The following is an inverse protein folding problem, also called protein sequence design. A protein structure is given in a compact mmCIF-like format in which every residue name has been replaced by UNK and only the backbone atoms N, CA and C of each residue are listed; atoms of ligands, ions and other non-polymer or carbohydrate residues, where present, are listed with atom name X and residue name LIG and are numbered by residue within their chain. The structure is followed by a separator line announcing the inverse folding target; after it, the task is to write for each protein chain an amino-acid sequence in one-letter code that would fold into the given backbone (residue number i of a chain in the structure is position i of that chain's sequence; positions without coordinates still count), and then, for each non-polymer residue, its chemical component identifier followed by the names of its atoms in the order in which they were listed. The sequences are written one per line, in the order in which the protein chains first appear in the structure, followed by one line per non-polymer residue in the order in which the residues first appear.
data_IF_001383840479
#
_entry.id   IF_001383840479
#
_cell.length_a   1.000
_cell.length_b   1.000
_cell.length_c   1.000
_cell.angle_alpha   90.00
_cell.angle_beta   90.00
_cell.angle_gamma   90.00
#
_symmetry.space_group_name_H-M   'P 1'
#
loop_
_entity.id
_entity.type
_entity.pdbx_description
1 polymer ?
#
# COMPACT_ATOMS: atom_id res chain seq x y z
N UNK A 1 41.21 6.56 21.69
CA UNK A 1 40.43 5.66 21.29
C UNK A 1 39.95 6.25 19.58
N UNK A 2 40.90 6.18 18.27
CA UNK A 2 40.49 6.97 17.29
C UNK A 2 39.15 7.11 16.43
N UNK A 3 38.42 8.35 16.30
CA UNK A 3 37.33 8.20 15.46
C UNK A 3 37.13 7.24 14.51
N UNK A 4 38.17 6.61 13.86
CA UNK A 4 37.92 5.52 12.96
C UNK A 4 37.78 4.13 13.40
N UNK A 5 37.59 3.50 14.65
CA UNK A 5 37.28 2.64 14.37
C UNK A 5 35.98 1.63 14.82
N UNK A 6 35.45 2.89 14.42
CA UNK A 6 33.62 2.11 14.03
C UNK A 6 33.42 2.78 12.00
N UNK A 7 32.49 2.08 12.11
CA UNK A 7 32.16 2.23 10.68
C UNK A 7 31.07 3.47 10.48
N UNK A 8 30.89 4.55 10.15
CA UNK A 8 30.11 5.50 10.17
C UNK A 8 28.63 4.91 9.08
N UNK A 9 27.76 5.34 10.07
CA UNK A 9 26.26 5.13 9.60
C UNK A 9 25.34 6.27 9.62
N UNK A 10 24.87 6.82 8.25
CA UNK A 10 24.06 8.03 8.21
C UNK A 10 23.28 7.92 9.49
N UNK A 11 23.03 9.21 9.90
CA UNK A 11 22.29 9.51 11.28
C UNK A 11 20.28 9.01 10.93
N UNK A 12 20.06 9.70 9.44
CA UNK A 12 19.03 8.87 9.28
C UNK A 12 18.43 7.84 9.29
N UNK A 13 19.35 6.44 9.44
CA UNK A 13 19.44 4.96 9.73
C UNK A 13 19.26 5.01 11.16
N UNK A 14 19.58 6.08 12.27
CA UNK A 14 19.57 5.14 13.24
C UNK A 14 17.96 5.10 14.16
N UNK A 15 17.24 6.14 13.51
CA UNK A 15 15.86 6.02 14.11
C UNK A 15 15.05 5.18 13.47
N UNK A 16 15.28 4.36 12.16
CA UNK A 16 14.46 3.55 11.78
C UNK A 16 15.15 2.19 11.86
N UNK A 17 14.07 1.67 12.47
CA UNK A 17 13.93 0.35 12.96
C UNK A 17 13.41 -1.10 11.62
N UNK A 18 13.97 -1.95 12.00
CA UNK A 18 13.22 -2.94 10.97
C UNK A 18 11.69 -3.27 11.14
N UNK A 19 11.23 -3.37 10.22
CA UNK A 19 9.54 -3.99 10.10
C UNK A 19 9.54 -4.87 10.86
N UNK A 20 8.34 -4.70 11.88
CA UNK A 20 8.09 -5.77 13.29
C UNK A 20 6.78 -6.62 12.38
N UNK A 21 6.21 -5.90 11.36
CA UNK A 21 5.28 -6.46 10.52
C UNK A 21 6.61 -8.25 9.05
N UNK A 22 7.66 -7.32 9.15
CA UNK A 22 8.45 -8.43 8.64
C UNK A 22 8.77 -9.52 9.07
N UNK A 23 8.68 -9.30 10.84
CA UNK A 23 9.47 -9.90 11.54
C UNK A 23 8.58 -11.17 12.24
N UNK A 24 7.23 -10.54 11.45
CA UNK A 24 6.05 -11.74 12.50
C UNK A 24 5.88 -12.44 10.87
N UNK A 25 5.90 -11.62 9.72
CA UNK A 25 5.83 -12.71 8.78
C UNK A 25 6.71 -14.03 8.69
N UNK A 26 7.94 -13.55 8.92
CA UNK A 26 9.23 -14.52 9.02
C UNK A 26 8.73 -15.83 10.53
N UNK A 27 8.28 -15.54 11.23
CA UNK A 27 7.72 -16.42 12.19
C UNK A 27 6.66 -17.11 11.91
N UNK A 28 5.64 -16.60 10.55
CA UNK A 28 4.62 -17.64 10.43
C UNK A 28 4.89 -18.14 8.83
N UNK A 29 6.37 -18.31 8.70
CA UNK A 29 6.54 -18.92 7.39
C UNK A 29 6.29 -20.48 7.63
N UNK A 30 6.27 -20.98 9.30
CA UNK A 30 6.17 -22.40 9.66
C UNK A 30 5.14 -22.92 9.37
N UNK A 31 5.38 -24.49 8.44
CA UNK A 31 4.21 -24.99 8.43
C UNK A 31 2.96 -25.06 9.09
N UNK A 32 1.57 -24.84 8.83
CA UNK A 32 0.41 -25.02 9.73
C UNK A 32 -0.01 -23.87 11.08
N UNK A 33 0.63 -22.83 10.51
CA UNK A 33 0.07 -21.52 10.68
C UNK A 33 -0.56 -21.27 9.72
N UNK A 34 -1.53 -20.71 10.42
CA UNK A 34 -2.57 -19.61 9.93
C UNK A 34 -2.28 -18.29 9.89
N UNK A 35 -2.22 -17.42 9.03
CA UNK A 35 -1.75 -16.12 9.14
C UNK A 35 -2.51 -15.35 8.64
N UNK A 36 -3.26 -14.56 9.45
CA UNK A 36 -3.70 -13.25 9.17
C UNK A 36 -2.90 -12.27 9.39
N UNK A 37 -1.81 -12.16 9.24
CA UNK A 37 -0.67 -11.03 9.37
C UNK A 37 -0.56 -10.86 8.03
N UNK A 38 0.31 -10.97 7.34
CA UNK A 38 0.19 -10.61 5.66
C UNK A 38 -0.61 -10.07 4.70
N UNK A 39 -0.82 -8.61 4.69
CA UNK A 39 -1.22 -8.31 3.77
C UNK A 39 -1.36 -8.85 1.83
N UNK A 40 -0.63 -10.25 1.53
CA UNK A 40 -0.48 -10.86 0.89
C UNK A 40 -2.03 -11.51 -0.05
N UNK A 41 -1.96 -11.07 -1.75
CA UNK A 41 -2.38 -11.97 -2.63
C UNK A 41 -2.51 -13.02 -2.13
N UNK A 42 -3.37 -13.99 -2.15
CA UNK A 42 -4.02 -15.02 -2.75
C UNK A 42 -2.96 -16.31 -4.02
N UNK A 43 -1.82 -17.14 -3.10
CA UNK A 43 -1.05 -17.47 -4.63
C UNK A 43 -2.03 -18.76 -5.43
N UNK A 44 -2.66 -19.05 -5.33
CA UNK A 44 -3.60 -19.95 -5.86
C UNK A 44 -4.72 -18.96 -6.77
N UNK A 45 -4.85 -17.50 -6.85
CA UNK A 45 -5.22 -16.74 -7.41
C UNK A 45 -4.58 -16.26 -8.46
N UNK A 46 -2.88 -16.26 -8.77
CA UNK A 46 -1.87 -16.29 -9.62
C UNK A 46 -2.27 -16.90 -10.95
N UNK A 47 -2.63 -15.71 -11.81
CA UNK A 47 -2.73 -16.76 -13.25
C UNK A 47 -1.16 -17.26 -13.70
N UNK A 48 -0.87 -18.25 -13.18
CA UNK A 48 0.08 -18.59 -13.84
C UNK A 48 0.56 -19.14 -14.76
N UNK A 49 -0.31 -19.62 -15.79
CA UNK A 49 -0.23 -20.18 -16.84
C UNK A 49 -0.24 -19.10 -17.89
N UNK A 50 -1.17 -17.96 -17.93
CA UNK A 50 -0.90 -16.60 -18.95
C UNK A 50 0.28 -16.05 -18.38
N UNK A 51 1.26 -15.68 -17.23
CA UNK A 51 2.64 -15.35 -16.78
C UNK A 51 3.51 -15.83 -17.34
N UNK A 52 3.21 -17.36 -17.43
CA UNK A 52 4.44 -17.90 -17.87
C UNK A 52 4.67 -18.23 -19.72
N UNK A 53 3.36 -17.97 -20.56
CA UNK A 53 3.21 -17.65 -21.83
C UNK A 53 3.57 -16.21 -22.09
N UNK A 54 3.59 -15.18 -21.20
CA UNK A 54 3.83 -13.81 -21.22
C UNK A 54 5.23 -13.69 -20.99
N UNK A 55 5.95 -14.30 -20.31
CA UNK A 55 7.26 -14.57 -19.96
C UNK A 55 8.23 -15.48 -21.58
N UNK A 56 7.64 -16.41 -21.50
CA UNK A 56 8.24 -16.86 -22.77
C UNK A 56 8.22 -16.38 -23.94
N UNK A 57 7.08 -15.63 -24.27
CA UNK A 57 7.71 -14.44 -25.54
C UNK A 57 8.37 -13.27 -25.22
N UNK A 58 8.39 -13.14 -24.31
CA UNK A 58 9.32 -11.64 -23.82
C UNK A 58 10.98 -12.13 -23.52
N UNK A 59 11.41 -13.53 -23.83
CA UNK A 59 12.09 -13.99 -23.76
C UNK A 59 12.60 -14.38 -25.36
N UNK A 60 11.73 -14.81 -26.05
CA UNK A 60 11.42 -14.79 -27.46
C UNK A 60 12.31 -13.64 -28.01
N UNK A 61 11.63 -12.43 -27.62
CA UNK A 61 12.76 -11.21 -27.90
C UNK A 61 13.54 -11.08 -27.35
N UNK A 62 14.57 -11.95 -27.01
CA UNK A 62 15.61 -11.29 -25.81
C UNK A 62 16.80 -10.02 -26.27
N UNK A 63 16.92 -9.47 -27.89
CA UNK A 63 17.31 -8.79 -27.95
C UNK A 63 17.12 -7.04 -27.88
N UNK A 64 15.90 -7.34 -27.43
CA UNK A 64 14.69 -6.11 -26.86
C UNK A 64 14.63 -5.92 -25.20
N UNK A 65 14.73 -7.37 -24.89
CA UNK A 65 13.71 -7.55 -23.37
C UNK A 65 14.95 -8.07 -22.53
N UNK A 66 15.87 -8.14 -22.88
CA UNK A 66 17.30 -7.85 -22.04
C UNK A 66 18.79 -7.39 -21.98
N UNK A 67 18.08 -6.27 -22.99
CA UNK A 67 19.14 -5.15 -22.88
C UNK A 67 18.61 -3.61 -22.32
N UNK A 68 18.96 -2.99 -21.85
CA UNK A 68 18.20 -1.75 -21.06
C UNK A 68 18.02 -1.00 -21.96
N UNK A 69 16.40 0.11 -21.12
CA UNK A 69 15.97 0.45 -21.81
C UNK A 69 15.73 2.08 -20.91
N UNK A 70 14.62 2.66 -21.26
CA UNK A 70 14.43 3.94 -21.00
C UNK A 70 14.04 4.21 -19.29
N UNK A 71 14.45 4.83 -18.63
CA UNK A 71 14.04 5.15 -17.36
C UNK A 71 12.31 5.77 -16.88
N UNK A 72 12.05 5.89 -17.80
CA UNK A 72 9.95 5.89 -17.78
C UNK A 72 9.77 4.58 -18.04
N UNK A 73 10.48 3.56 -18.13
CA UNK A 73 9.53 2.24 -18.26
C UNK A 73 9.08 1.95 -19.98
N UNK A 74 8.63 0.57 -20.39
CA UNK A 74 8.36 -0.13 -21.31
C UNK A 74 7.37 0.85 -22.05
N UNK A 75 7.13 1.44 -23.29
CA UNK A 75 5.71 2.08 -24.17
C UNK A 75 4.70 1.11 -24.04
N UNK A 76 4.75 0.37 -24.42
CA UNK A 76 3.73 -0.87 -24.53
C UNK A 76 2.99 -1.10 -22.57
N UNK A 77 3.71 -1.11 -22.14
CA UNK A 77 3.38 -1.27 -20.81
C UNK A 77 2.84 -0.16 -20.14
N UNK A 78 3.54 1.35 -20.38
CA UNK A 78 2.83 2.09 -19.97
C UNK A 78 1.68 2.64 -21.00
N UNK A 79 1.13 2.41 -22.20
CA UNK A 79 0.03 2.26 -22.70
C UNK A 79 -0.93 1.56 -21.91
N UNK A 80 -1.02 0.13 -22.28
CA UNK A 80 -1.26 -0.11 -21.29
C UNK A 80 -2.27 0.08 -19.76
N UNK A 81 -1.39 0.77 -19.15
CA UNK A 81 -1.36 1.56 -17.73
C UNK A 81 -2.13 2.86 -17.72
N UNK A 82 -1.74 3.53 -18.36
CA UNK A 82 -2.34 4.79 -19.16
C UNK A 82 -3.70 4.66 -19.29
N UNK A 83 -4.31 3.21 -20.03
CA UNK A 83 -5.43 2.98 -20.33
C UNK A 83 -6.22 2.90 -19.46
N UNK A 84 -5.93 1.63 -18.55
CA UNK A 84 -6.21 1.82 -17.44
C UNK A 84 -7.11 2.70 -16.27
N UNK A 85 -6.11 3.77 -16.39
CA UNK A 85 -6.21 4.69 -15.10
C UNK A 85 -7.55 5.35 -16.20
N UNK A 86 -7.23 5.73 -17.33
CA UNK A 86 -8.58 7.02 -17.63
C UNK A 86 -9.79 5.80 -17.91
N UNK A 87 -9.98 4.42 -18.31
CA UNK A 87 -10.84 3.21 -17.94
C UNK A 87 -11.57 3.68 -16.28
N UNK A 88 -10.82 4.25 -15.22
CA UNK A 88 -10.95 4.68 -14.58
C UNK A 88 -11.45 5.83 -13.77
N UNK A 89 -11.28 6.57 -14.63
CA UNK A 89 -11.78 7.85 -14.51
C UNK A 89 -10.64 8.78 -14.33
N UNK A 90 -9.14 8.33 -14.46
CA UNK A 90 -7.51 9.34 -14.23
C UNK A 90 -7.81 10.14 -15.50
N UNK A 91 -7.54 10.50 -16.29
CA UNK A 91 -7.45 10.89 -17.83
C UNK A 91 -6.04 10.74 -17.51
N UNK A 92 -5.23 9.83 -18.18
CA UNK A 92 -3.62 9.37 -18.36
C UNK A 92 -3.11 9.27 -19.65
N UNK A 93 -2.18 9.99 -20.46
CA UNK A 93 -1.40 9.78 -21.16
C UNK A 93 -0.56 8.70 -21.02
N UNK A 94 0.34 7.78 -22.37
CA UNK A 94 1.35 6.75 -21.94
C UNK A 94 2.44 7.68 -21.11
N UNK A 95 2.80 8.79 -21.31
CA UNK A 95 4.25 10.10 -21.03
C UNK A 95 3.41 10.73 -19.78
N UNK A 96 3.06 10.34 -19.20
CA UNK A 96 2.62 10.87 -17.69
C UNK A 96 2.28 9.59 -17.07
N UNK A 97 3.48 8.01 -17.00
CA UNK A 97 3.36 7.36 -16.48
C UNK A 97 4.86 6.94 -16.17
N UNK A 98 5.17 6.84 -15.25
CA UNK A 98 6.70 6.37 -14.75
C UNK A 98 6.43 4.75 -14.05
N UNK A 99 7.05 4.24 -14.63
CA UNK A 99 6.98 2.44 -14.59
C UNK A 99 8.15 2.34 -13.29
N UNK A 100 7.81 1.89 -12.01
CA UNK A 100 8.40 1.97 -11.04
C UNK A 100 8.59 -0.22 -10.69
N UNK A 101 9.49 -0.29 -9.73
CA UNK A 101 9.95 -1.06 -9.13
C UNK A 101 8.66 -1.59 -7.97
N UNK A 102 7.80 -1.35 -8.01
CA UNK A 102 6.77 -1.76 -7.12
C UNK A 102 6.43 -0.06 -6.85
N UNK A 103 5.43 -0.13 -5.85
CA UNK A 103 4.95 1.25 -5.60
C UNK A 103 5.78 1.70 -4.13
N UNK A 104 6.61 0.32 -3.48
CA UNK A 104 7.77 1.12 -2.57
C UNK A 104 8.61 1.98 -3.17
N UNK A 105 9.17 1.47 -4.73
CA UNK A 105 10.07 1.99 -5.45
C UNK A 105 9.39 4.10 -5.35
N UNK A 106 8.07 3.80 -5.76
CA UNK A 106 7.58 5.51 -6.07
C UNK A 106 7.40 6.32 -5.38
N UNK A 107 7.74 5.64 -3.78
CA UNK A 107 7.12 5.95 -2.64
C UNK A 107 8.68 6.96 -1.91
N UNK A 108 9.68 5.88 -2.50
CA UNK A 108 11.10 6.39 -2.43
C UNK A 108 11.63 7.26 -3.35
N UNK A 109 11.18 7.49 -4.39
CA UNK A 109 11.55 8.70 -5.79
C UNK A 109 10.57 9.82 -5.03
N UNK A 110 9.33 10.00 -4.57
CA UNK A 110 8.63 10.80 -4.84
C UNK A 110 9.64 11.46 -3.40
N UNK A 111 9.50 10.71 -2.04
CA UNK A 111 9.93 11.37 -1.01
C UNK A 111 11.49 12.16 -1.47
N UNK A 112 12.42 11.10 -2.53
CA UNK A 112 13.94 11.83 -2.67
C UNK A 112 13.52 13.33 -3.54
N UNK A 113 12.37 14.13 -3.95
CA UNK A 113 12.18 14.62 -5.20
C UNK A 113 11.72 15.96 -4.02
N UNK A 114 11.06 15.32 -3.08
CA UNK A 114 10.40 16.55 -2.67
C UNK A 114 10.35 17.22 -1.14
N UNK A 115 11.16 16.34 -0.67
CA UNK A 115 12.00 15.96 0.97
C UNK A 115 12.94 16.86 0.86
N UNK A 116 13.51 17.55 1.60
CA UNK A 116 14.27 18.14 2.44
C UNK A 116 14.63 17.61 3.90
N UNK A 117 15.94 17.27 4.48
CA UNK A 117 15.82 16.81 5.94
C UNK A 117 15.18 18.27 7.18
N UNK A 118 14.48 17.79 7.95
CA UNK A 118 13.62 18.14 8.57
C UNK A 118 12.26 19.07 8.16
N UNK A 119 12.37 18.65 6.68
CA UNK A 119 10.53 18.85 6.46
C UNK A 119 9.47 18.21 7.11
N UNK A 120 8.39 18.41 6.87
CA UNK A 120 7.31 17.83 7.83
C UNK A 120 6.39 17.15 6.63
N UNK A 121 6.60 15.83 6.67
CA UNK A 121 5.32 15.28 6.00
C UNK A 121 3.98 14.78 6.61
N UNK A 122 3.17 14.94 6.58
CA UNK A 122 2.03 14.80 6.94
C UNK A 122 1.23 13.09 7.18
N UNK A 123 0.87 12.09 7.77
CA UNK A 123 0.63 11.18 7.05
C UNK A 123 -1.09 10.39 8.12
N UNK A 124 -1.38 9.27 7.20
CA UNK A 124 -2.73 9.39 8.56
C UNK A 124 -1.90 8.69 9.51
N UNK A 125 -3.62 8.37 10.78
CA UNK A 125 -2.72 7.95 12.22
C UNK A 125 -3.88 6.55 12.69
N UNK A 126 -3.89 5.45 12.42
CA UNK A 126 -2.51 5.24 11.79
C UNK A 126 -2.05 5.20 10.27
N UNK A 127 -0.98 4.81 9.79
CA UNK A 127 -0.41 4.98 8.07
C UNK A 127 0.45 3.68 8.03
N UNK A 128 0.42 3.37 6.52
CA UNK A 128 1.32 2.49 5.76
C UNK A 128 2.79 1.80 6.59
N UNK A 129 3.10 1.15 7.29
CA UNK A 129 4.72 1.81 7.88
C UNK A 129 5.82 2.26 6.46
N UNK A 130 5.72 1.22 5.99
CA UNK A 130 6.61 1.26 4.78
C UNK A 130 6.89 2.85 3.96
N UNK A 131 5.42 3.82 3.73
CA UNK A 131 5.69 5.05 3.72
C UNK A 131 6.05 6.18 4.70
N UNK A 132 6.09 5.70 5.93
CA UNK A 132 6.72 6.44 7.23
C UNK A 132 8.13 6.00 7.44
N UNK A 133 8.44 4.46 7.09
CA UNK A 133 9.93 4.86 7.02
C UNK A 133 10.50 5.34 5.69
N UNK A 134 9.84 5.22 4.30
CA UNK A 134 10.59 5.83 3.52
C UNK A 134 10.63 7.57 3.21
N UNK A 135 9.82 7.74 4.55
CA UNK A 135 10.11 9.38 4.68
C UNK A 135 10.61 9.53 5.55
N UNK A 136 10.97 8.86 6.78
CA UNK A 136 12.24 8.96 7.50
C UNK A 136 13.47 8.79 7.20
N UNK A 137 13.62 7.63 5.99
CA UNK A 137 14.75 8.15 5.42
C UNK A 137 15.19 8.55 4.61
N UNK A 138 14.39 9.68 3.96
CA UNK A 138 14.41 10.55 3.01
C UNK A 138 15.26 11.82 4.52
N UNK A 139 14.78 11.68 5.51
CA UNK A 139 14.99 13.10 6.55
C UNK A 139 13.55 13.84 7.12
N UNK A 140 13.16 13.23 6.81
CA UNK A 140 11.02 14.24 7.51
C UNK A 140 10.69 13.59 8.61
N UNK A 141 10.41 14.64 8.89
CA UNK A 141 9.60 14.51 10.77
C UNK A 141 8.32 14.20 9.69
N UNK A 142 7.55 13.18 10.27
CA UNK A 142 6.39 12.59 9.93
C UNK A 142 5.51 12.87 11.06
N UNK A 143 4.67 13.79 10.35
CA UNK A 143 3.67 14.67 11.26
C UNK A 143 2.05 13.47 11.58
N UNK A 144 1.57 13.02 12.39
CA UNK A 144 0.58 12.29 11.98
C UNK A 144 -0.98 13.35 12.28
N UNK A 145 -2.22 12.54 11.37
CA UNK A 145 -2.82 13.15 11.03
C UNK A 145 -4.15 12.54 11.72
N UNK A 146 -4.95 12.72 12.64
CA UNK A 146 -6.05 12.19 13.12
C UNK A 146 -7.22 11.59 11.93
N UNK A 147 -7.52 10.42 12.53
CA UNK A 147 -8.62 9.77 11.64
C UNK A 147 -9.75 8.98 11.90
N UNK A 148 -11.04 9.06 11.46
CA UNK A 148 -12.00 8.34 11.91
C UNK A 148 -12.48 7.37 11.25
N UNK A 149 -13.83 6.70 11.27
CA UNK A 149 -14.30 5.59 11.02
C UNK A 149 -14.41 6.36 8.93
N UNK A 150 -14.43 7.38 8.85
CA UNK A 150 -14.67 7.99 7.47
C UNK A 150 -13.01 8.43 6.87
N UNK A 151 -12.06 7.87 8.11
CA UNK A 151 -10.44 8.47 7.69
C UNK A 151 -10.17 9.67 8.05
N UNK A 152 -8.84 9.92 6.82
CA UNK A 152 -8.25 11.00 7.23
C UNK A 152 -9.02 12.56 7.22
N UNK A 153 -8.99 12.93 8.25
CA UNK A 153 -9.88 14.08 8.63
C UNK A 153 -9.43 15.89 8.18
N UNK A 154 -9.89 15.85 7.23
CA UNK A 154 -9.29 17.08 6.20
C UNK A 154 -8.85 18.64 6.99
N UNK A 155 -9.66 18.72 7.87
CA UNK A 155 -9.92 20.01 8.52
C UNK A 155 -8.26 19.95 10.17
N UNK A 156 -8.24 18.58 10.48
CA UNK A 156 -7.31 18.78 11.08
C UNK A 156 -5.73 18.77 10.29
N UNK A 157 -5.15 17.72 8.97
CA UNK A 157 -4.87 18.10 8.24
C UNK A 157 -4.58 19.43 7.95
N UNK A 158 -5.52 20.48 7.44
CA UNK A 158 -4.87 21.59 7.02
C UNK A 158 -4.72 22.49 8.12
N UNK A 159 -5.28 22.45 9.55
CA UNK A 159 -4.87 22.82 10.77
C UNK A 159 -3.02 22.29 10.94
N UNK A 160 -2.52 21.27 10.70
CA UNK A 160 -1.07 21.03 10.76
C UNK A 160 -0.39 21.02 9.84
N UNK A 161 -0.75 21.21 8.48
CA UNK A 161 -0.25 21.93 7.42
C UNK A 161 0.34 23.34 8.00
N UNK A 162 -0.50 24.14 7.67
CA UNK A 162 -0.88 25.31 8.17
C UNK A 162 0.54 25.51 9.40
N UNK A 163 0.57 24.99 10.35
CA UNK A 163 0.90 24.86 11.72
C UNK A 163 2.73 24.45 11.20
N UNK A 164 3.23 23.80 11.04
CA UNK A 164 4.06 22.90 10.79
C UNK A 164 5.00 23.20 9.19
N UNK A 165 4.28 23.63 8.16
CA UNK A 165 4.13 24.32 6.82
C UNK A 165 4.98 22.75 6.17
N UNK A 166 3.70 22.01 5.98
CA UNK A 166 3.89 20.73 5.90
C UNK A 166 4.26 20.49 4.44
N UNK A 167 4.85 20.07 3.44
CA UNK A 167 5.31 19.75 2.05
C UNK A 167 4.40 18.66 1.54
N UNK A 168 4.50 17.44 2.01
CA UNK A 168 3.55 16.45 1.45
C UNK A 168 2.23 15.45 2.61
N UNK A 169 1.58 15.37 1.96
CA UNK A 169 0.63 13.97 2.50
C UNK A 169 0.79 12.94 1.66
N UNK A 170 0.52 11.93 2.21
CA UNK A 170 0.66 10.69 2.18
C UNK A 170 -0.78 10.16 2.59
N UNK A 171 -1.81 9.55 1.90
CA UNK A 171 -2.98 9.04 2.08
C UNK A 171 -2.86 7.67 0.89
N UNK A 172 -4.01 6.42 1.82
CA UNK A 172 -4.15 5.35 1.08
C UNK A 172 -5.91 5.76 1.19
N UNK A 173 -6.48 6.71 0.03
CA UNK A 173 -7.40 6.85 0.57
C UNK A 173 -9.01 6.18 0.26
N UNK A 174 -8.61 4.40 -0.55
CA UNK A 174 -9.15 3.45 -1.01
C UNK A 174 -8.51 2.28 0.11
N UNK A 175 -9.40 1.62 0.90
CA UNK A 175 -9.75 0.70 1.89
C UNK A 175 -7.81 0.45 2.09
N UNK A 176 -7.78 1.50 3.00
CA UNK A 176 -6.57 2.18 3.77
C UNK A 176 -5.81 1.06 4.27
N UNK A 177 -4.25 0.88 4.04
CA UNK A 177 -3.22 -0.15 5.12
C UNK A 177 -3.25 0.78 6.36
N UNK A 178 -3.55 -0.04 8.01
CA UNK A 178 -4.07 -0.80 8.16
C UNK A 178 -5.27 -1.21 8.53
N UNK A 179 -6.33 0.10 8.27
CA UNK A 179 -7.53 0.19 8.87
C UNK A 179 -8.34 -0.06 8.29
N UNK A 180 -8.18 -0.75 6.85
CA UNK A 180 -9.05 -0.93 5.37
C UNK A 180 -10.50 -0.11 5.12
N UNK A 181 -10.26 1.41 5.94
CA UNK A 181 -11.16 2.69 5.88
C UNK A 181 -11.16 3.13 4.20
N UNK A 182 -12.42 3.62 3.67
CA UNK A 182 -12.60 4.57 2.31
C UNK A 182 -12.54 5.93 2.50
N UNK A 183 -11.89 7.11 2.39
CA UNK A 183 -11.73 8.35 2.56
C UNK A 183 -13.52 9.01 1.25
N UNK A 184 -14.26 9.40 1.82
CA UNK A 184 -15.47 9.96 1.02
C UNK A 184 -15.06 10.52 0.31
N UNK A 185 -16.43 10.82 -0.86
CA UNK A 185 -15.78 12.02 -2.20
C UNK A 185 -15.64 13.36 -0.93
N UNK A 186 -16.59 13.70 -0.07
CA UNK A 186 -15.98 15.11 0.12
C UNK A 186 -15.06 15.29 0.69
N UNK A 187 -14.10 14.41 1.75
CA UNK A 187 -12.60 14.58 2.38
C UNK A 187 -11.87 15.00 0.89
N UNK A 188 -12.19 13.86 0.40
CA UNK A 188 -10.67 14.01 -0.74
C UNK A 188 -11.10 15.17 -1.76
N UNK A 189 -12.36 15.70 -1.87
CA UNK A 189 -12.00 17.40 -2.21
C UNK A 189 -11.61 18.31 -1.49
N UNK A 190 -12.59 18.24 -0.12
CA UNK A 190 -11.52 19.23 1.09
C UNK A 190 -9.91 19.16 1.02
N UNK A 191 -9.74 17.85 0.77
CA UNK A 191 -7.87 17.27 0.69
C UNK A 191 -7.29 18.12 -0.81
N UNK A 192 -8.02 17.89 -2.07
CA UNK A 192 -7.21 18.74 -3.22
C UNK A 192 -7.30 19.83 -3.17
N UNK A 193 -8.34 20.60 -2.53
CA UNK A 193 -8.89 21.93 -2.33
C UNK A 193 -7.73 22.81 -1.52
N UNK A 194 -7.65 21.70 0.15
CA UNK A 194 -6.11 22.22 0.32
C UNK A 194 -4.98 22.48 -0.29
N UNK A 195 -4.29 21.09 -0.59
CA UNK A 195 -3.56 20.89 -1.58
C UNK A 195 -2.83 22.32 -2.71
N UNK A 196 -4.57 22.38 -3.21
CA UNK A 196 -4.26 23.23 -4.12
C UNK A 196 -3.74 24.83 -4.03
N UNK A 197 -4.26 25.05 -2.69
CA UNK A 197 -4.21 26.37 -2.04
C UNK A 197 -2.79 26.74 -1.19
N UNK A 198 -2.60 25.69 -0.47
CA UNK A 198 -1.36 25.73 0.01
C UNK A 198 -0.03 25.60 -0.64
N UNK A 199 -0.07 24.92 -1.76
CA UNK A 199 1.34 23.78 -2.28
C UNK A 199 1.57 22.98 -1.83
N UNK A 200 0.96 22.41 -1.01
CA UNK A 200 1.13 20.34 -0.34
C UNK A 200 0.82 19.92 -1.21
N UNK A 201 1.75 19.32 -1.64
CA UNK A 201 1.84 17.92 -2.57
C UNK A 201 0.74 16.91 -1.78
N UNK A 202 -0.23 15.76 -1.81
CA UNK A 202 -0.46 15.18 -2.07
C UNK A 202 0.03 13.99 -2.69
N UNK A 203 0.10 12.60 -1.93
CA UNK A 203 0.97 11.43 -2.31
C UNK A 203 -0.61 10.48 -2.16
N UNK A 204 -1.22 9.60 -3.12
CA UNK A 204 -2.04 9.04 -3.42
C UNK A 204 -1.84 7.56 -4.11
N UNK A 205 -1.55 6.84 -2.51
CA UNK A 205 -1.21 5.19 -3.20
C UNK A 205 -2.25 4.65 -3.21
N UNK A 206 -3.16 4.14 -4.32
CA UNK A 206 -3.79 3.16 -4.50
C UNK A 206 -3.48 1.80 -5.29
N UNK A 207 -3.19 0.49 -3.68
CA UNK A 207 -2.92 -0.13 -4.35
C UNK A 207 -4.11 -1.11 -4.52
N UNK A 208 -5.20 -0.82 -3.78
CA UNK A 208 -6.89 -1.83 -3.30
C UNK A 208 -7.36 -1.30 -4.31
N UNK A 209 -7.75 -0.27 -4.71
CA UNK A 209 -8.91 0.27 -5.27
C UNK A 209 -10.08 -0.19 -6.56
N UNK A 210 -9.26 -1.15 -7.22
CA UNK A 210 -9.44 -2.81 -8.11
C UNK A 210 -10.51 -3.84 -7.22
N UNK A 211 -10.47 -3.59 -5.95
CA UNK A 211 -10.71 -5.05 -5.18
C UNK A 211 -11.97 -4.14 -4.14
N UNK A 212 -12.81 -4.09 -4.85
CA UNK A 212 -14.11 -3.33 -4.12
C UNK A 212 -15.03 -4.25 -4.07
N UNK A 213 -15.68 -4.95 -3.03
CA UNK A 213 -16.42 -5.83 -3.03
C UNK A 213 -18.36 -5.44 -2.50
N UNK A 214 -18.29 -4.35 -2.13
CA UNK A 214 -19.84 -4.02 -2.05
C UNK A 214 -19.56 -2.37 -2.13
N UNK A 215 -20.60 -1.35 -2.41
CA UNK A 215 -21.04 -0.03 -2.68
C UNK A 215 -20.46 0.49 -3.65
N UNK A 216 -20.19 1.81 -4.10
CA UNK A 216 -19.93 2.49 -5.53
C UNK A 216 -18.38 3.10 -5.43
N UNK A 217 -17.72 3.23 -6.15
CA UNK A 217 -16.44 3.27 -6.67
C UNK A 217 -16.63 4.88 -6.31
N UNK A 218 -15.43 4.96 -5.84
CA UNK A 218 -15.23 6.61 -5.21
C UNK A 218 -13.94 7.29 -5.82
N UNK A 219 -14.32 8.20 -6.86
CA UNK A 219 -13.08 8.55 -7.59
C UNK A 219 -12.20 8.90 -6.68
N UNK A 220 -10.99 8.75 -7.71
CA UNK A 220 -8.96 8.58 -7.09
C UNK A 220 -9.28 10.54 -6.96
N UNK A 221 -8.26 10.55 -6.14
CA UNK A 221 -7.99 12.11 -5.58
C UNK A 221 -7.53 12.64 -6.86
N UNK A 222 -6.09 12.17 -7.58
CA UNK A 222 -5.82 12.67 -8.91
C UNK A 222 -6.69 12.82 -10.04
N UNK A 223 -7.86 12.50 -9.67
CA UNK A 223 -9.34 12.45 -11.09
C UNK A 223 -9.75 13.97 -10.70
N UNK A 224 -9.70 14.79 -9.84
CA UNK A 224 -10.97 15.52 -9.02
C UNK A 224 -10.25 17.03 -9.39
N UNK A 225 -11.44 17.87 -10.08
CA UNK A 225 -10.86 19.04 -10.50
C UNK A 225 -9.71 20.10 -9.27
N UNK A 226 -8.73 20.46 -9.67
CA UNK A 226 -7.91 21.15 -9.34
C UNK A 226 -6.56 20.14 -8.71
N UNK A 227 -6.13 18.88 -8.73
CA UNK A 227 -5.87 17.80 -8.61
C UNK A 227 -4.36 17.90 -9.29
N UNK A 228 -4.28 18.48 -10.87
CA UNK A 228 -3.61 18.55 -11.80
C UNK A 228 -1.81 18.70 -11.29
N UNK A 229 -2.13 19.63 -10.76
CA UNK A 229 -1.06 20.28 -9.93
C UNK A 229 -0.25 19.74 -9.19
N UNK A 230 -0.96 19.46 -7.75
CA UNK A 230 -0.48 18.75 -7.06
C UNK A 230 -0.67 17.30 -6.15
N UNK A 231 -1.16 16.39 -6.90
CA UNK A 231 -1.73 15.24 -6.55
C UNK A 231 -0.80 14.37 -7.10
N UNK A 232 0.23 13.33 -6.57
CA UNK A 232 0.98 12.15 -7.25
C UNK A 232 0.37 10.93 -7.30
N UNK A 233 -0.13 10.25 -7.82
CA UNK A 233 -1.34 9.14 -7.73
C UNK A 233 0.18 7.80 -8.17
N UNK A 234 -0.33 6.80 -7.10
CA UNK A 234 0.74 5.66 -7.22
C UNK A 234 -0.16 4.71 -6.71
N UNK A 235 0.02 3.50 -8.06
CA UNK A 235 -0.20 1.82 -7.43
C UNK A 235 0.38 0.81 -8.30
N UNK A 236 0.32 -0.02 -8.10
CA UNK A 236 0.81 -1.55 -8.81
C UNK A 236 -0.22 -2.53 -8.76
N UNK A 237 0.43 -3.50 -9.64
CA UNK A 237 0.06 -4.83 -10.11
C UNK A 237 0.10 -5.68 -9.38
N UNK A 238 0.69 -5.59 -7.92
CA UNK A 238 1.36 -6.39 -6.69
C UNK A 238 -0.32 -7.06 -6.38
N UNK A 239 -1.54 -6.04 -6.27
CA UNK A 239 -2.91 -6.69 -5.51
C UNK A 239 -3.75 -7.60 -6.74
N UNK A 240 -3.29 -7.32 -8.36
CA UNK A 240 -4.16 -7.45 -8.97
C UNK A 240 -3.66 -8.73 -10.03
N UNK A 241 -2.35 -8.69 -10.26
CA UNK A 241 -1.50 -9.67 -10.68
C UNK A 241 -0.82 -10.73 -9.94
N UNK A 242 0.49 -10.27 -9.81
CA UNK A 242 1.34 -10.70 -8.78
C UNK A 242 2.63 -9.88 -8.19
N UNK A 243 2.74 -10.03 -6.77
CA UNK A 243 3.75 -9.43 -6.05
C UNK A 243 4.84 -9.36 -6.23
N UNK A 244 5.33 -10.99 -7.14
CA UNK A 244 6.55 -11.29 -7.53
C UNK A 244 6.90 -11.02 -8.61
N UNK A 245 6.49 -10.01 -9.55
CA UNK A 245 6.16 -9.02 -11.22
C UNK A 245 7.04 -7.67 -10.71
N UNK A 246 6.99 -7.36 -9.57
CA UNK A 246 7.91 -5.46 -9.04
C UNK A 246 6.99 -4.37 -10.19
N UNK A 247 5.78 -4.71 -10.31
CA UNK A 247 5.31 -3.64 -11.70
C UNK A 247 4.78 -2.53 -10.53
N UNK A 248 5.26 -1.62 -10.65
CA UNK A 248 4.15 0.04 -10.22
C UNK A 248 4.44 0.89 -11.09
N UNK A 249 3.85 1.86 -10.51
CA UNK A 249 4.32 3.43 -11.52
C UNK A 249 3.63 4.43 -10.74
N UNK A 250 3.72 5.37 -10.94
CA UNK A 250 3.88 6.88 -10.77
C UNK A 250 2.98 7.36 -12.01
N UNK A 251 1.98 8.64 -11.66
CA UNK A 251 1.20 9.39 -12.41
C UNK A 251 1.31 10.87 -11.80
N UNK A 252 2.11 11.35 -11.64
CA UNK A 252 2.91 12.72 -11.66
C UNK A 252 2.43 14.25 -12.03
N UNK A 253 2.17 15.10 -11.29
CA UNK A 253 2.06 16.50 -11.49
C UNK A 253 3.35 16.64 -13.02
N UNK A 254 3.12 16.99 -14.01
CA UNK A 254 3.81 17.46 -14.80
C UNK A 254 5.18 18.16 -14.21
N UNK A 255 5.56 19.09 -13.39
CA UNK A 255 6.47 19.63 -12.87
C UNK A 255 7.56 18.78 -12.15
N UNK A 256 7.10 17.89 -11.31
CA UNK A 256 7.44 16.69 -10.71
C UNK A 256 8.20 15.54 -12.03
N UNK A 257 7.57 15.03 -13.03
CA UNK A 257 7.89 14.39 -13.91
C UNK A 257 9.39 14.64 -14.50
N UNK A 258 10.39 15.13 -14.89
CA UNK A 258 11.31 15.23 -14.44
C UNK A 258 12.07 14.96 -13.67
N UNK A 259 12.33 15.68 -12.48
CA UNK A 259 13.10 15.52 -11.42
C UNK A 259 12.53 13.79 -10.99
N UNK A 260 11.33 13.24 -11.14
CA UNK A 260 11.34 11.74 -10.75
C UNK A 260 12.18 10.87 -11.72
N UNK A 261 12.50 11.27 -13.48
CA UNK A 261 12.95 10.09 -14.16
C UNK A 261 14.24 10.41 -13.90
N UNK A 262 14.64 11.76 -13.45
CA UNK A 262 16.28 11.75 -13.07
C UNK A 262 16.41 10.68 -12.10
N UNK A 263 15.81 11.10 -10.58
CA UNK A 263 16.02 10.65 -9.94
C UNK A 263 15.91 8.92 -9.58
N UNK A 264 14.75 8.56 -10.40
CA UNK A 264 14.74 6.79 -10.76
C UNK A 264 16.21 6.80 -11.31
N UNK A 265 16.51 7.27 -12.74
CA UNK A 265 17.66 7.32 -13.26
C UNK A 265 19.00 6.81 -12.23
N UNK A 266 19.11 7.60 -11.44
CA UNK A 266 20.28 7.46 -10.66
C UNK A 266 19.98 6.60 -9.47
N UNK A 267 18.45 5.99 -9.34
CA UNK A 267 18.17 4.91 -8.32
C UNK A 267 18.83 3.14 -8.65
N UNK A 268 18.18 3.31 -10.13
CA UNK A 268 18.36 1.69 -10.85
C UNK A 268 18.38 2.03 -12.22
N UNK A 269 18.56 3.02 -12.94
CA UNK A 269 18.26 3.33 -14.11
C UNK A 269 17.29 3.61 -15.01
N UNK A 270 16.86 1.95 -14.79
CA UNK A 270 15.12 1.68 -15.38
C UNK A 270 14.63 0.44 -14.21
N UNK A 271 13.42 -0.01 -14.59
CA UNK A 271 13.21 -1.34 -14.09
C UNK A 271 13.22 -2.26 -14.68
N UNK A 272 13.21 -3.83 -14.13
CA UNK A 272 13.39 -4.90 -14.76
C UNK A 272 12.67 -4.80 -16.50
N UNK A 273 13.52 -5.20 -17.90
CA UNK A 273 13.02 -4.77 -18.98
C UNK A 273 11.91 -6.32 -19.04
N UNK A 274 12.68 -7.06 -18.94
CA UNK A 274 11.66 -8.70 -19.04
C UNK A 274 10.39 -8.70 -18.13
N UNK A 275 10.56 -8.29 -17.12
CA UNK A 275 9.03 -8.14 -16.31
C UNK A 275 8.11 -7.16 -16.82
N UNK A 276 8.53 -5.89 -17.18
CA UNK A 276 7.98 -5.52 -17.78
C UNK A 276 7.51 -5.69 -19.17
N UNK A 277 8.00 -6.65 -19.84
CA UNK A 277 7.47 -6.91 -21.46
C UNK A 277 6.39 -8.12 -20.77
N UNK A 278 6.79 -9.07 -19.99
CA UNK A 278 6.07 -9.92 -19.41
C UNK A 278 4.77 -9.15 -19.11
N UNK A 279 4.76 -8.40 -18.07
CA UNK A 279 3.80 -7.49 -17.50
C UNK A 279 2.48 -7.32 -18.30
N UNK A 280 3.33 -6.42 -19.86
CA UNK A 280 2.37 -6.07 -21.04
C UNK A 280 2.15 -6.91 -22.06
N UNK A 281 2.53 -8.04 -21.75
CA UNK A 281 2.31 -9.18 -22.63
C UNK A 281 1.44 -9.97 -21.78
N UNK A 282 1.13 -9.92 -20.59
CA UNK A 282 -0.06 -10.72 -19.79
C UNK A 282 -1.10 -9.57 -19.96
N UNK A 283 -1.12 -8.20 -19.33
CA UNK A 283 -1.97 -7.37 -19.55
C UNK A 283 -2.83 -7.38 -20.85
N UNK A 284 -2.09 -7.29 -21.91
CA UNK A 284 -2.90 -7.46 -23.33
C UNK A 284 -3.50 -8.62 -23.36
N UNK A 285 -3.36 -9.80 -23.17
CA UNK A 285 -4.34 -10.60 -23.34
C UNK A 285 -5.35 -11.01 -22.41
N UNK A 286 -5.18 -10.87 -21.20
CA UNK A 286 -6.06 -11.16 -20.00
C UNK A 286 -7.14 -10.31 -20.41
N UNK A 287 -8.40 -10.97 -19.87
CA UNK A 287 -9.51 -9.87 -19.64
C UNK A 287 -9.50 -9.94 -18.22
N UNK A 288 -8.76 -8.47 -17.84
CA UNK A 288 -8.56 -8.10 -17.04
C UNK A 288 -10.02 -8.17 -15.68
N UNK A 289 -11.28 -7.24 -16.78
CA UNK A 289 -12.11 -7.14 -16.08
C UNK A 289 -12.25 -8.15 -15.40
N UNK A 290 -13.01 -9.42 -16.31
CA UNK A 290 -13.21 -10.67 -15.80
C UNK A 290 -12.66 -11.14 -14.83
N UNK A 291 -11.18 -11.13 -14.76
CA UNK A 291 -10.21 -11.68 -13.30
C UNK A 291 -9.87 -11.05 -12.31
N UNK A 292 -10.49 -9.59 -12.51
CA UNK A 292 -10.48 -8.71 -11.39
C UNK A 292 -11.97 -9.09 -10.49
N UNK A 293 -12.95 -9.23 -11.21
CA UNK A 293 -14.51 -9.68 -11.02
C UNK A 293 -14.00 -11.20 -10.00
N UNK A 294 -13.77 -11.57 -10.53
CA UNK A 294 -13.46 -13.19 -10.06
C UNK A 294 -12.96 -13.03 -8.34
N UNK A 295 -11.34 -12.24 -8.71
CA UNK A 295 -10.72 -11.58 -7.13
C UNK A 295 -11.50 -10.83 -6.26
N UNK A 296 -12.37 -10.12 -6.54
CA UNK A 296 -13.42 -9.21 -5.46
C UNK A 296 -14.59 -10.29 -5.24
N UNK A 297 -15.12 -11.78 -5.66
CA UNK A 297 -16.21 -12.32 -5.09
C UNK A 297 -15.09 -13.20 -4.51
N UNK A 298 -13.75 -13.85 -4.80
CA UNK A 298 -13.49 -14.72 -3.86
C UNK A 298 -12.57 -13.84 -2.15
N UNK A 299 -12.52 -12.50 -2.68
CA UNK A 299 -12.06 -12.10 -1.33
C UNK A 299 -13.31 -11.92 -0.61
N UNK A 300 -14.26 -10.81 -1.14
CA UNK A 300 -15.10 -10.73 -0.78
C UNK A 300 -16.17 -12.07 0.29
N UNK A 301 -15.78 -13.50 -0.16
CA UNK A 301 -16.18 -14.38 0.63
C UNK A 301 -15.27 -14.29 1.72
N UNK A 302 -14.26 -14.55 1.75
CA UNK A 302 -13.38 -14.50 2.66
C UNK A 302 -13.26 -13.64 3.28
N UNK A 303 -13.59 -12.61 3.46
CA UNK A 303 -13.88 -10.97 4.33
C UNK A 303 -14.65 -11.67 4.96
N UNK A 304 -16.28 -12.11 4.36
CA UNK A 304 -17.66 -12.12 4.79
C UNK A 304 -17.08 -13.27 5.94
N UNK A 305 -16.21 -14.33 5.41
CA UNK A 305 -15.83 -15.66 6.62
C UNK A 305 -15.40 -15.25 7.86
N UNK A 306 -14.10 -14.12 7.71
CA UNK A 306 -13.52 -13.28 8.92
C UNK A 306 -14.69 -12.40 9.36
N UNK A 307 -15.31 -11.74 9.45
CA UNK A 307 -16.61 -11.16 10.05
C UNK A 307 -17.49 -11.89 10.12
N UNK A 308 -17.74 -12.80 10.39
CA UNK A 308 -18.87 -14.04 10.69
C UNK A 308 -18.33 -14.46 11.86
N UNK A 309 -16.85 -14.45 11.69
CA UNK A 309 -16.06 -14.98 13.49
C UNK A 309 -16.04 -14.16 14.20
N UNK A 310 -15.47 -13.36 14.19
CA UNK A 310 -14.31 -12.63 14.47
C UNK A 310 -14.99 -12.15 16.07
N UNK A 311 -16.64 -11.22 16.10
CA UNK A 311 -17.01 -11.34 17.22
C UNK A 311 -16.62 -12.48 18.12
N UNK A 312 -16.67 -13.44 17.99
CA UNK A 312 -16.47 -15.09 18.89
C UNK A 312 -14.83 -14.95 18.83
N UNK A 313 -14.29 -14.88 18.14
CA UNK A 313 -12.53 -14.60 18.38
C UNK A 313 -11.70 -13.84 18.89
N UNK A 314 -12.48 -12.57 19.47
CA UNK A 314 -11.93 -11.32 20.35
C UNK A 314 -12.60 -11.56 21.61
N UNK A 315 -11.96 -10.73 22.31
CA UNK A 315 -12.40 -10.64 23.86
C UNK A 315 -13.58 -9.91 23.60
N UNK A 316 -14.95 -9.84 24.70
CA UNK A 316 -15.68 -9.35 24.96
C UNK A 316 -15.94 -7.50 24.90
N UNK A 317 -16.46 -6.74 24.51
CA UNK A 317 -16.34 -5.32 23.97
C UNK A 317 -15.52 -5.12 23.21
N UNK A 318 -14.64 -6.10 21.81
CA UNK A 318 -14.14 -5.25 20.84
C UNK A 318 -14.70 -4.93 19.78
N UNK A 319 -14.08 -3.99 19.18
CA UNK A 319 -14.95 -3.12 18.33
C UNK A 319 -13.72 -3.56 16.90
N UNK A 320 -14.71 -4.03 15.48
CA UNK A 320 -14.23 -3.61 13.90
C UNK A 320 -14.28 -3.18 13.34
N UNK A 321 -13.80 -2.47 12.10
CA UNK A 321 -14.75 -2.04 11.36
C UNK A 321 -15.21 -2.92 10.11
N UNK A 322 -15.80 -3.09 9.14
CA UNK A 322 -16.27 -3.68 7.76
C UNK A 322 -16.17 -3.15 6.47
N UNK A 323 -15.21 -3.64 5.93
CA UNK A 323 -14.50 -2.84 5.08
C UNK A 323 -15.04 -3.23 4.07
N UNK A 324 -15.79 -2.62 2.09
CA UNK A 324 -15.89 -2.36 1.55
C UNK A 324 -15.08 -3.19 0.41
N UNK A 325 -13.65 -3.17 0.69
CA UNK A 325 -12.83 -3.91 -0.15
C UNK A 325 -11.74 -4.02 0.54
N UNK A 326 -10.23 -3.82 -0.07
CA UNK A 326 -8.85 -4.35 0.29
C UNK A 326 -8.79 -5.57 0.43
N UNK A 327 -7.60 -6.21 1.85
CA UNK A 327 -7.59 -7.11 2.08
C UNK A 327 -7.47 -7.22 3.75
N UNK A 328 -7.89 -5.85 4.58
CA UNK A 328 -7.49 -5.66 5.92
C UNK A 328 -9.08 -5.60 6.76
N UNK A 329 -9.10 -6.31 7.82
CA UNK A 329 -10.26 -6.00 8.95
C UNK A 329 -9.36 -5.29 9.57
N UNK A 330 -9.91 -3.88 10.42
CA UNK A 330 -8.75 -3.30 11.92
C UNK A 330 -10.22 -3.69 12.67
N UNK A 331 -9.71 -4.07 13.90
CA UNK A 331 -10.22 -4.27 14.92
C UNK A 331 -9.31 -3.48 16.06
N UNK A 332 -10.35 -3.15 17.67
CA UNK A 332 -9.76 -2.83 18.56
C UNK A 332 -10.30 -3.34 19.58
N UNK A 333 -9.41 -4.02 20.35
CA UNK A 333 -9.75 -4.57 21.95
C UNK A 333 -10.72 -3.91 23.33
N UNK A 334 -11.00 -4.24 24.19
CA UNK A 334 -11.52 -3.27 25.28
C UNK A 334 -10.29 -2.29 25.87
N UNK A 335 -10.62 -1.43 26.65
CA UNK A 335 -9.00 -1.00 27.12
C UNK A 335 -8.64 -2.15 28.30
N UNK A 336 -7.68 -1.42 28.73
CA UNK A 336 -6.37 -2.56 29.48
C UNK A 336 -5.81 -3.98 28.67
N UNK A 337 -6.41 -3.84 27.31
CA UNK A 337 -5.74 -5.22 26.49
C UNK A 337 -4.40 -4.18 25.45
N UNK A 338 -3.61 -5.09 25.76
CA UNK A 338 -2.70 -5.33 25.03
C UNK A 338 -2.38 -6.05 23.31
N UNK A 339 -2.62 -5.60 22.32
CA UNK A 339 -2.17 -6.81 21.55
C UNK A 339 -0.95 -8.00 20.92
N UNK A 340 -0.08 -6.96 21.38
CA UNK A 340 1.15 -7.61 21.41
C UNK A 340 1.43 -9.13 22.53
N UNK A 341 1.16 -9.27 23.75
CA UNK A 341 0.78 -10.32 24.24
C UNK A 341 -0.19 -11.26 23.74
N UNK A 342 -1.11 -10.52 23.34
CA UNK A 342 -2.15 -11.58 22.76
C UNK A 342 -1.50 -12.30 21.03
N UNK A 343 -1.09 -12.04 20.71
CA UNK A 343 0.23 -12.05 19.26
C UNK A 343 0.95 -13.20 20.01
N UNK A 344 1.68 -13.15 21.05
CA UNK A 344 2.70 -14.35 21.75
C UNK A 344 1.51 -15.72 21.95
N UNK A 345 0.51 -15.08 22.95
CA UNK A 345 -0.08 -16.71 22.87
C UNK A 345 -0.92 -17.26 21.79
N UNK A 346 -1.13 -16.34 20.70
CA UNK A 346 -1.81 -17.00 19.28
C UNK A 346 -0.90 -17.48 18.54
N UNK A 347 0.52 -17.71 18.38
CA UNK A 347 1.75 -18.13 18.12
C UNK A 347 1.62 -19.06 18.45
N UNK A 348 1.46 -19.39 20.17
CA UNK A 348 1.08 -20.84 20.53
C UNK A 348 0.48 -21.60 19.87
N UNK A 349 -0.92 -21.51 19.32
CA UNK A 349 -1.67 -22.03 18.98
C UNK A 349 -1.88 -22.41 17.05
N UNK A 350 -0.40 -21.50 17.03
CA UNK A 350 -0.28 -21.92 15.36
C UNK A 350 -1.13 -20.52 14.35
N UNK A 351 -1.58 -19.38 15.14
CA UNK A 351 -2.45 -18.24 14.11
C UNK A 351 -1.61 -16.20 14.27
N UNK A 352 -1.79 -16.08 13.68
CA UNK A 352 -1.05 -14.96 13.71
C UNK A 352 -1.65 -13.72 13.20
N UNK A 353 -1.86 -12.32 13.99
CA UNK A 353 -2.01 -11.56 13.27
C UNK A 353 -1.79 -10.17 13.21
N UNK A 354 -1.29 -8.88 12.56
CA UNK A 354 -0.33 -7.85 13.50
C UNK A 354 -1.26 -7.35 14.52
N UNK A 355 -0.70 -6.83 15.00
CA UNK A 355 -0.28 -5.64 16.34
C UNK A 355 -0.25 -4.48 15.67
N UNK A 356 -1.47 -3.37 15.83
CA UNK A 356 -1.32 -2.03 15.44
C UNK A 356 -0.44 -1.14 15.60
N UNK A 357 0.01 -1.38 16.55
CA UNK A 357 1.50 0.09 17.31
C UNK A 357 2.51 0.09 16.37
N UNK A 358 2.86 -0.84 15.24
CA UNK A 358 3.46 -0.38 14.38
C UNK A 358 3.03 0.53 13.24
N UNK A 359 2.18 1.11 13.11
CA UNK A 359 1.61 1.54 12.02
C UNK A 359 1.00 3.20 12.77
N UNK A 360 1.62 3.18 14.12
CA UNK A 360 1.06 4.77 14.86
C UNK A 360 2.54 5.22 14.64
N UNK A 361 2.78 6.65 13.72
CA UNK A 361 3.36 7.62 13.55
C UNK A 361 3.65 8.83 15.16
N UNK A 362 2.93 8.78 15.68
CA UNK A 362 2.64 9.50 16.92
C UNK A 362 2.57 7.94 17.98
N UNK A 363 2.05 8.52 19.37
CA UNK A 363 1.63 7.62 20.34
C UNK A 363 0.65 6.73 19.78
N UNK A 364 1.26 5.15 19.97
CA UNK A 364 0.26 4.45 19.79
C UNK A 364 -0.71 3.60 20.42
N UNK A 365 -1.94 2.87 19.81
CA UNK A 365 -3.07 2.45 20.48
C UNK A 365 -2.67 0.94 20.47
N UNK A 366 -1.99 0.20 21.38
CA UNK A 366 -1.52 -0.78 22.05
C UNK A 366 -2.77 -1.94 21.80
N UNK A 367 -4.22 -1.72 21.97
CA UNK A 367 -5.72 -2.56 22.07
C UNK A 367 -5.80 -2.45 20.43
N UNK A 368 -5.02 -2.06 19.51
CA UNK A 368 -5.71 -2.37 17.94
C UNK A 368 -4.91 -3.30 17.73
N UNK A 369 -5.37 -4.31 16.16
CA UNK A 369 -4.74 -5.19 15.27
C UNK A 369 -5.75 -5.05 14.04
N UNK A 370 -4.79 -5.49 13.08
CA UNK A 370 -4.92 -5.51 11.78
C UNK A 370 -5.28 -7.32 11.35
N UNK A 371 -5.95 -7.75 11.09
CA UNK A 371 -6.33 -9.41 10.39
C UNK A 371 -6.48 -8.89 8.85
N UNK A 372 -5.92 -9.94 7.89
CA UNK A 372 -5.93 -9.88 6.33
C UNK A 372 -6.53 -10.79 6.35
N UNK A 373 -7.56 -10.79 5.14
CA UNK A 373 -8.30 -11.82 5.11
C UNK A 373 -8.02 -12.96 3.27
N UNK A 374 -6.71 -12.32 3.00
CA UNK A 374 -6.92 -12.80 1.96
C UNK A 374 -6.01 -13.99 1.42
N UNK A 375 -5.06 -14.47 2.01
CA UNK A 375 -4.29 -15.47 2.31
C UNK A 375 -5.12 -16.88 2.02
N UNK A 376 -5.82 -17.19 3.07
CA UNK A 376 -6.80 -18.50 3.25
C UNK A 376 -7.95 -18.34 2.71
N UNK A 377 -8.54 -19.81 2.45
CA UNK A 377 -10.36 -20.19 2.18
C UNK A 377 -10.72 -19.87 3.62
N UNK A 378 -12.32 -19.30 3.20
CA UNK A 378 -13.32 -19.67 4.35
C UNK A 378 -13.10 -20.85 5.49
N UNK A 379 -13.27 -21.58 5.43
CA UNK A 379 -12.68 -22.59 5.90
C UNK A 379 -11.47 -22.68 6.91
N UNK A 380 -10.40 -22.07 6.55
CA UNK A 380 -8.97 -22.16 7.57
C UNK A 380 -9.12 -21.09 8.38
N UNK A 381 -10.27 -19.75 7.17
CA UNK A 381 -10.09 -18.91 8.38
C UNK A 381 -10.79 -19.31 9.72
N UNK A 382 -12.31 -19.50 9.84
CA UNK A 382 -13.14 -20.43 10.71
C UNK A 382 -12.11 -21.36 11.74
N UNK A 383 -11.06 -22.26 10.97
CA UNK A 383 -9.94 -22.89 12.00
C UNK A 383 -8.93 -21.35 12.77
N UNK A 384 -8.63 -20.56 11.57
CA UNK A 384 -7.58 -19.58 12.63
C UNK A 384 -8.51 -19.07 13.36
N UNK A 385 -10.24 -18.88 13.13
CA UNK A 385 -10.61 -17.68 14.25
C UNK A 385 -10.62 -18.56 15.57
N UNK A 386 -10.94 -20.09 15.34
CA UNK A 386 -11.18 -20.60 16.49
C UNK A 386 -10.10 -20.78 17.35
N UNK A 387 -8.56 -21.10 16.71
CA UNK A 387 -7.16 -20.73 17.21
C UNK A 387 -7.01 -19.41 18.26
N UNK A 388 -7.51 -18.32 17.78
CA UNK A 388 -7.30 -17.03 18.04
C UNK A 388 -8.20 -17.00 19.55
N UNK A 389 -9.65 -17.48 19.33
CA UNK A 389 -10.26 -17.82 20.87
C UNK A 389 -9.51 -18.54 21.71
N UNK A 390 -8.94 -19.44 21.33
CA UNK A 390 -8.52 -20.49 22.39
C UNK A 390 -7.38 -19.91 22.97
N UNK A 391 -7.00 -18.52 22.49
CA UNK A 391 -5.30 -17.51 22.91
C UNK A 391 -6.15 -16.68 23.56
N UNK A 392 -7.51 -16.21 23.96
CA UNK A 392 -7.50 -15.47 25.22
C UNK A 392 -7.63 -15.77 26.16
#
# INVERSE_FOLDING_TARGET
MSLLDEPFIAARLRDVASSPVREILALTARPGVISFAGGLPAPELFDGPGLRDAFEAALADAGRTLQYSTTEGDPALRELIAARLTARGLATGADDVLVTSGSQQALTLVAAVTIEPGDRVLVEEPAYLAAIQAFKLAGAEVVPVPCDDDGLDPEAAATLAARYGARLLYTVPTFQNPTGRTLPLSRRQALVELAARSGLWIVEDDPYGELRYSGEAVPSLASLPGAEGCVVAISTLSKVAAPGLRIGWLRPPALLRGPLVVAKQAADLHSSTIDQAAAAGWLARIDLDAHVANLRRIYGERRDALLAGLAEALPQGSTHNRPDGGLFVWARLPDGWDAEPLLARALERDVAFVPGFPFFAGPPDRATLRLSFSAHPPGEIAEGLARLRAAL
#
